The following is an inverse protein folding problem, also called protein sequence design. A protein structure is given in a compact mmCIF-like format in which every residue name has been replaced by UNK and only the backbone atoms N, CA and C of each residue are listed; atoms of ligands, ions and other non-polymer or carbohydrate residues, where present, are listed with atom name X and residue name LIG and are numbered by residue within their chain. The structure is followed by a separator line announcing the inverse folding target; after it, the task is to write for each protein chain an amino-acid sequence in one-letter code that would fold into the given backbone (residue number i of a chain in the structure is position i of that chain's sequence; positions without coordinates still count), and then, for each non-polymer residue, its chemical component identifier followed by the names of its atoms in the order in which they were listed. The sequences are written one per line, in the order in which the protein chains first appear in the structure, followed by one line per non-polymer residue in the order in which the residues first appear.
data_IF_991638227869
#
_entry.id   IF_991638227869
#
_cell.length_a   1.000
_cell.length_b   1.000
_cell.length_c   1.000
_cell.angle_alpha   90.00
_cell.angle_beta   90.00
_cell.angle_gamma   90.00
#
_symmetry.space_group_name_H-M   'P 1'
#
loop_
_entity.id
_entity.type
_entity.pdbx_description
1 polymer ?
#
# COMPACT_ATOMS: atom_id res chain seq x y z
N UNK A 1 -14.53 8.72 52.13
CA UNK A 1 -15.03 8.39 51.03
C UNK A 1 -15.01 9.33 49.97
N UNK A 2 -13.86 9.63 48.81
CA UNK A 2 -14.38 10.38 47.75
C UNK A 2 -12.74 10.30 47.20
N UNK A 3 -13.08 9.15 46.33
CA UNK A 3 -12.47 8.46 45.00
C UNK A 3 -13.44 7.74 44.19
N UNK A 4 -13.84 8.16 43.69
CA UNK A 4 -14.57 7.20 42.71
C UNK A 4 -14.81 8.30 41.21
N UNK A 5 -14.65 9.39 41.01
CA UNK A 5 -14.83 10.27 39.94
C UNK A 5 -13.44 10.52 38.68
N UNK A 6 -12.75 10.12 38.93
CA UNK A 6 -11.57 10.29 38.01
C UNK A 6 -11.31 9.24 37.06
N UNK A 7 -11.95 7.92 37.14
CA UNK A 7 -11.98 7.07 36.31
C UNK A 7 -12.83 7.01 35.29
N UNK A 8 -13.89 7.85 35.02
CA UNK A 8 -14.92 8.02 33.57
C UNK A 8 -14.13 8.94 32.89
N UNK A 9 -13.40 9.88 32.65
CA UNK A 9 -12.71 10.81 32.23
C UNK A 9 -11.80 9.83 31.08
N UNK A 10 -11.02 9.09 31.45
CA UNK A 10 -9.99 8.52 31.12
C UNK A 10 -10.40 7.19 29.93
N UNK A 11 -11.63 7.34 29.87
CA UNK A 11 -12.12 6.00 29.06
C UNK A 11 -12.68 6.55 27.69
N UNK A 12 -12.98 8.08 27.39
CA UNK A 12 -13.46 8.97 25.91
C UNK A 12 -12.82 9.39 25.27
N UNK A 13 -11.18 9.29 25.60
CA UNK A 13 -10.22 9.70 24.97
C UNK A 13 -9.50 9.21 24.31
N UNK A 14 -10.28 8.01 23.41
CA UNK A 14 -9.68 6.60 22.82
C UNK A 14 -9.94 7.02 20.91
N UNK A 15 -11.12 7.84 20.92
CA UNK A 15 -11.62 8.00 19.99
C UNK A 15 -11.32 9.14 18.74
N UNK A 16 -10.30 8.92 17.79
CA UNK A 16 -10.28 9.28 16.60
C UNK A 16 -8.94 10.22 16.46
N UNK A 17 -8.22 10.00 16.59
CA UNK A 17 -7.29 10.32 15.23
C UNK A 17 -6.80 9.41 14.22
N UNK A 18 -8.03 9.25 13.44
CA UNK A 18 -7.97 8.97 12.59
C UNK A 18 -7.09 9.83 11.05
N UNK A 19 -6.02 9.79 10.91
CA UNK A 19 -5.72 10.22 9.36
C UNK A 19 -6.92 11.09 8.82
N UNK A 20 -7.24 12.18 8.42
CA UNK A 20 -8.40 12.60 7.81
C UNK A 20 -8.31 12.13 5.78
N UNK A 21 -6.76 12.00 5.48
CA UNK A 21 -6.26 11.16 4.32
C UNK A 21 -6.25 9.65 4.56
N UNK A 22 -6.18 9.18 5.32
CA UNK A 22 -6.78 8.02 5.84
C UNK A 22 -8.29 7.10 5.59
N UNK A 23 -8.98 8.33 6.45
CA UNK A 23 -10.69 7.80 6.46
C UNK A 23 -11.18 8.09 5.14
N UNK A 24 -10.92 9.28 4.33
CA UNK A 24 -11.27 9.65 3.20
C UNK A 24 -10.73 8.41 1.93
N UNK A 25 -9.44 7.46 2.02
CA UNK A 25 -8.86 6.72 1.43
C UNK A 25 -9.75 5.70 2.26
N UNK A 26 -9.57 5.03 2.94
CA UNK A 26 -9.95 3.84 3.74
C UNK A 26 -11.70 3.42 3.25
N UNK A 27 -12.32 4.53 3.34
CA UNK A 27 -13.76 4.36 3.08
C UNK A 27 -14.34 3.77 1.78
N UNK A 28 -13.32 5.06 1.03
CA UNK A 28 -14.01 4.63 -0.74
C UNK A 28 -13.04 3.29 -0.98
N UNK A 29 -11.64 2.96 -0.97
CA UNK A 29 -10.74 2.09 -1.10
C UNK A 29 -11.21 0.30 -0.91
N UNK A 30 -12.18 0.52 1.04
CA UNK A 30 -12.62 -0.70 0.73
C UNK A 30 -13.56 -1.09 0.03
N UNK A 31 -14.97 -0.35 -0.75
CA UNK A 31 -15.66 -0.54 -1.65
C UNK A 31 -15.36 -0.60 -2.92
N UNK A 32 -13.95 0.28 -3.44
CA UNK A 32 -13.18 0.07 -4.71
C UNK A 32 -12.65 -1.12 -4.96
N UNK A 33 -11.81 -1.81 -3.70
CA UNK A 33 -11.28 -2.85 -3.75
C UNK A 33 -12.79 -3.79 -3.55
N UNK A 34 -13.40 -4.27 -2.95
CA UNK A 34 -14.45 -5.05 -3.23
C UNK A 34 -15.49 -4.88 -4.22
N UNK A 35 -15.40 -4.04 -5.21
CA UNK A 35 -15.78 -3.60 -6.42
C UNK A 35 -14.73 -4.29 -7.54
N UNK A 36 -13.40 -3.86 -7.49
CA UNK A 36 -12.33 -4.56 -8.15
C UNK A 36 -12.14 -5.83 -8.02
N UNK A 37 -12.59 -6.25 -6.38
CA UNK A 37 -12.52 -7.71 -6.44
C UNK A 37 -13.98 -8.65 -7.07
N UNK A 38 -14.85 -7.83 -7.36
CA UNK A 38 -16.37 -7.58 -7.86
C UNK A 38 -16.46 -7.68 -9.35
N UNK A 39 -15.45 -6.91 -9.75
CA UNK A 39 -15.29 -6.33 -11.41
C UNK A 39 -14.23 -6.70 -12.03
N UNK A 40 -13.71 -7.89 -11.24
CA UNK A 40 -13.30 -9.48 -11.64
C UNK A 40 -14.66 -10.08 -11.81
N UNK A 41 -15.00 -9.96 -13.07
CA UNK A 41 -15.97 -10.77 -13.46
C UNK A 41 -15.01 -12.16 -13.20
N UNK A 42 -15.37 -13.23 -13.11
CA UNK A 42 -14.84 -14.26 -12.51
C UNK A 42 -13.67 -15.19 -13.52
N UNK A 43 -14.00 -14.39 -14.66
CA UNK A 43 -13.42 -15.23 -16.02
C UNK A 43 -12.15 -14.07 -16.83
N UNK A 44 -12.15 -12.49 -16.29
CA UNK A 44 -10.73 -12.31 -16.88
C UNK A 44 -9.65 -12.87 -16.47
N UNK A 45 -9.22 -13.24 -17.65
CA UNK A 45 -8.80 -14.74 -17.91
C UNK A 45 -6.67 -14.43 -17.32
N UNK A 46 -6.96 -15.38 -16.44
CA UNK A 46 -5.42 -15.87 -15.49
C UNK A 46 -4.76 -15.71 -16.36
N UNK A 47 -4.51 -16.23 -17.76
CA UNK A 47 -3.38 -16.49 -18.55
C UNK A 47 -3.09 -15.40 -18.90
N UNK A 48 -4.22 -14.50 -19.35
CA UNK A 48 -4.28 -12.74 -19.99
C UNK A 48 -3.36 -11.60 -18.65
N UNK A 49 -3.27 -12.29 -17.51
CA UNK A 49 -3.05 -11.41 -16.20
C UNK A 49 -1.81 -11.88 -16.10
N UNK A 50 -1.02 -12.99 -16.31
CA UNK A 50 0.06 -13.80 -16.18
C UNK A 50 0.98 -13.49 -17.59
N UNK A 51 0.59 -12.90 -18.98
CA UNK A 51 1.15 -12.37 -20.20
C UNK A 51 1.34 -10.93 -19.60
N UNK A 52 0.49 -10.12 -19.00
CA UNK A 52 1.08 -8.65 -18.41
C UNK A 52 2.12 -8.60 -17.85
N UNK A 53 2.17 -9.68 -16.49
CA UNK A 53 2.98 -9.35 -15.84
C UNK A 53 4.17 -9.72 -16.01
N UNK A 54 4.47 -11.08 -17.27
CA UNK A 54 5.76 -11.18 -17.48
C UNK A 54 6.34 -10.07 -18.62
N UNK A 55 5.28 -9.34 -19.38
CA UNK A 55 5.82 -8.68 -20.04
C UNK A 55 6.56 -7.25 -19.37
N UNK A 56 5.40 -7.19 -18.13
CA UNK A 56 6.41 -6.01 -17.51
C UNK A 56 7.65 -6.34 -16.63
N UNK A 57 7.39 -7.51 -16.41
CA UNK A 57 9.08 -8.40 -15.83
C UNK A 57 10.23 -7.94 -16.88
N UNK A 58 9.81 -8.22 -17.57
CA UNK A 58 10.97 -8.26 -19.28
C UNK A 58 11.10 -7.17 -19.11
N UNK A 59 10.09 -6.03 -19.40
CA UNK A 59 10.66 -4.84 -19.16
C UNK A 59 12.06 -4.48 -18.64
N UNK A 60 11.27 -4.89 -17.07
CA UNK A 60 12.36 -4.57 -15.90
C UNK A 60 13.39 -5.05 -16.01
N UNK A 61 13.75 -6.39 -16.60
CA UNK A 61 14.83 -6.92 -16.92
C UNK A 61 15.66 -6.25 -18.26
N UNK A 62 15.06 -6.51 -19.20
CA UNK A 62 15.57 -5.20 -20.15
C UNK A 62 16.68 -4.29 -20.37
N UNK A 63 15.77 -3.20 -19.38
CA UNK A 63 16.50 -1.78 -18.71
C UNK A 63 17.58 -2.00 -17.60
N UNK A 64 17.92 -3.41 -17.10
CA UNK A 64 18.41 -3.36 -15.85
C UNK A 64 17.96 -2.70 -14.71
N UNK A 65 16.41 -2.44 -14.46
CA UNK A 65 15.91 -2.39 -13.44
C UNK A 65 15.91 -3.50 -12.41
N UNK A 66 16.21 -3.21 -11.16
CA UNK A 66 16.35 -4.14 -10.13
C UNK A 66 14.42 -4.82 -9.57
N UNK A 67 14.25 -5.91 -9.65
CA UNK A 67 13.24 -6.89 -9.69
C UNK A 67 12.51 -6.43 -8.29
N UNK A 68 13.07 -5.98 -7.69
CA UNK A 68 12.65 -5.08 -6.35
C UNK A 68 11.50 -3.59 -6.59
N UNK A 69 12.24 -2.89 -7.87
CA UNK A 69 10.94 -2.08 -8.29
C UNK A 69 9.51 -2.39 -9.04
N UNK A 70 10.11 -3.53 -9.64
CA UNK A 70 8.49 -4.40 -10.53
C UNK A 70 7.82 -4.69 -9.47
N UNK A 71 8.13 -5.26 -8.04
CA UNK A 71 7.13 -5.74 -6.90
C UNK A 71 6.68 -4.48 -6.21
N UNK A 72 7.49 -3.69 -6.33
CA UNK A 72 6.89 -2.30 -6.04
C UNK A 72 5.99 -1.39 -6.57
N UNK A 73 6.28 -1.54 -7.84
CA UNK A 73 5.03 -1.42 -9.02
C UNK A 73 3.79 -2.06 -8.77
N UNK A 74 3.74 -3.33 -8.90
CA UNK A 74 2.56 -4.38 -8.79
C UNK A 74 1.76 -4.03 -7.46
N UNK A 75 2.56 -4.03 -6.39
CA UNK A 75 2.20 -3.80 -4.68
C UNK A 75 1.55 -2.49 -5.15
N UNK A 76 1.83 -1.14 -5.35
CA UNK A 76 1.08 0.42 -5.41
C UNK A 76 0.15 0.62 -6.10
N UNK A 77 -0.12 -0.58 -7.43
CA UNK A 77 -1.01 -0.50 -8.24
C UNK A 77 -2.02 -0.39 -7.85
N UNK A 78 -2.40 -2.01 -6.45
CA UNK A 78 -3.69 -1.91 -6.38
C UNK A 78 -3.63 -1.35 -4.95
N UNK A 79 -2.81 -0.46 -4.59
CA UNK A 79 -2.72 0.04 -2.81
C UNK A 79 -3.19 1.70 -3.41
N UNK A 80 -3.02 1.92 -4.82
CA UNK A 80 -3.67 3.17 -5.07
C UNK A 80 -5.28 2.70 -5.25
N UNK A 81 -5.79 1.78 -5.39
CA UNK A 81 -7.25 1.57 -6.16
C UNK A 81 -7.27 0.85 -4.67
N UNK A 82 -6.82 1.70 -3.53
CA UNK A 82 -7.75 1.19 -2.07
C UNK A 82 -7.91 -0.26 -1.45
N UNK A 83 -6.83 -0.75 -2.44
CA UNK A 83 -6.56 -2.27 -1.67
C UNK A 83 -5.60 -2.08 -0.13
N UNK A 84 -6.09 -2.50 0.81
CA UNK A 84 -5.31 -3.35 2.06
C UNK A 84 -4.15 -3.51 2.07
N UNK A 85 -3.17 -3.03 2.75
CA UNK A 85 -1.74 -3.74 2.45
C UNK A 85 -1.59 -5.94 2.80
N UNK A 86 -2.73 -6.25 3.61
CA UNK A 86 -3.24 -7.62 3.62
C UNK A 86 -3.81 -8.18 2.80
N UNK A 87 -4.61 -7.46 1.65
CA UNK A 87 -5.63 -7.77 0.67
C UNK A 87 -4.12 -8.14 -0.69
N UNK A 88 -3.69 -6.87 -0.40
CA UNK A 88 -2.97 -6.84 -2.28
C UNK A 88 -1.68 -7.54 -1.75
N UNK A 89 -1.29 -8.32 -0.38
CA UNK A 89 -0.51 -8.94 -0.24
C UNK A 89 -1.17 -10.41 -0.72
N UNK A 90 -2.12 -10.85 -0.30
CA UNK A 90 -2.58 -12.07 0.09
C UNK A 90 -2.93 -12.24 -2.09
N UNK A 91 -3.29 -11.10 -2.35
CA UNK A 91 -3.09 -10.97 -4.14
C UNK A 91 -2.39 -11.58 -4.92
N UNK A 92 -1.97 -10.63 -4.64
CA UNK A 92 0.30 -10.95 -5.48
C UNK A 92 0.47 -12.04 -5.08
N UNK A 93 0.10 -12.56 -3.91
CA UNK A 93 1.06 -13.93 -3.49
C UNK A 93 0.45 -14.51 -4.99
N UNK A 94 -0.78 -14.96 -4.99
CA UNK A 94 -1.70 -15.97 -5.26
C UNK A 94 -1.25 -15.73 -6.77
N UNK A 95 -1.52 -14.76 -7.42
CA UNK A 95 -0.73 -14.06 -8.40
C UNK A 95 0.42 -14.51 -9.28
N UNK A 96 1.54 -14.20 -8.54
CA UNK A 96 2.76 -14.38 -8.83
C UNK A 96 2.98 -15.74 -8.30
N UNK A 97 2.60 -16.56 -7.65
CA UNK A 97 2.41 -17.99 -7.75
C UNK A 97 1.98 -19.02 -8.44
N UNK A 98 0.71 -18.42 -8.98
CA UNK A 98 -0.22 -18.85 -10.65
C UNK A 98 0.76 -18.68 -11.75
N UNK A 99 1.52 -18.13 -12.21
CA UNK A 99 2.06 -17.03 -13.09
C UNK A 99 3.58 -17.35 -13.13
N UNK A 100 4.02 -18.38 -12.25
CA UNK A 100 5.63 -18.98 -12.22
C UNK A 100 6.77 -18.28 -11.77
N UNK A 101 6.20 -17.00 -10.85
CA UNK A 101 6.89 -15.66 -10.08
C UNK A 101 7.10 -15.82 -8.72
N UNK A 102 7.06 -16.97 -8.41
CA UNK A 102 6.52 -16.96 -6.89
C UNK A 102 8.57 -16.41 -6.27
N UNK A 103 8.90 -16.98 -6.85
CA UNK A 103 10.62 -16.84 -6.21
C UNK A 103 10.97 -15.09 -6.03
N UNK A 104 10.78 -14.47 -7.34
CA UNK A 104 10.44 -12.70 -7.23
C UNK A 104 9.62 -12.28 -6.09
N UNK A 105 8.63 -12.74 -5.96
CA UNK A 105 7.53 -12.32 -4.89
C UNK A 105 8.32 -12.65 -3.30
N UNK A 106 9.29 -13.65 -3.20
CA UNK A 106 9.66 -14.19 -1.66
C UNK A 106 11.00 -13.30 -1.48
N UNK A 107 11.89 -13.32 -2.49
CA UNK A 107 12.73 -12.50 -2.20
C UNK A 107 12.39 -10.74 -2.44
N UNK A 108 11.56 -9.99 -2.68
CA UNK A 108 11.36 -8.82 -3.11
C UNK A 108 10.70 -8.17 -2.17
N UNK A 109 9.32 -9.23 -1.49
CA UNK A 109 8.37 -8.70 -0.76
C UNK A 109 8.61 -8.08 0.82
N UNK A 110 9.66 -8.20 1.19
CA UNK A 110 10.08 -7.96 2.24
C UNK A 110 10.97 -6.13 1.94
N UNK A 111 11.52 -5.82 1.00
CA UNK A 111 11.60 -4.80 0.79
C UNK A 111 9.91 -3.78 0.88
N UNK A 112 9.18 -4.13 0.44
CA UNK A 112 7.61 -3.27 0.22
C UNK A 112 7.36 -2.85 1.69
N UNK A 113 7.45 -3.65 2.53
CA UNK A 113 7.23 -3.88 4.23
C UNK A 113 8.30 -2.40 4.71
N UNK A 114 9.30 -2.62 4.44
CA UNK A 114 10.37 -1.39 5.08
C UNK A 114 10.11 0.43 4.11
N UNK A 115 9.97 -0.38 2.95
CA UNK A 115 9.11 1.65 2.07
C UNK A 115 7.65 1.62 2.69
N UNK A 116 6.80 0.72 2.89
CA UNK A 116 5.57 1.13 3.77
C UNK A 116 5.77 1.80 4.91
N UNK A 117 6.37 1.43 5.97
CA UNK A 117 7.01 1.83 6.95
C UNK A 117 7.61 3.40 7.56
N UNK A 118 8.52 3.60 5.82
CA UNK A 118 9.36 4.81 5.39
C UNK A 118 8.24 5.77 5.55
N UNK A 119 7.55 5.30 4.32
CA UNK A 119 6.40 6.65 3.81
C UNK A 119 5.31 7.23 4.67
N UNK A 120 5.14 5.42 6.07
CA UNK A 120 4.20 6.08 6.95
C UNK A 120 4.99 6.88 7.47
N UNK A 121 6.25 7.12 8.16
CA UNK A 121 6.95 7.88 9.05
C UNK A 121 7.29 9.25 8.33
N UNK A 122 7.39 9.09 6.65
CA UNK A 122 7.56 10.76 5.83
C UNK A 122 5.99 11.48 5.97
N UNK A 123 4.79 10.99 6.28
CA UNK A 123 3.39 10.98 6.21
C UNK A 123 3.24 11.94 7.44
N UNK A 124 3.79 11.33 8.71
CA UNK A 124 3.46 11.89 10.26
C UNK A 124 4.50 12.53 10.52
N UNK A 125 6.13 13.33 9.57
CA UNK A 125 6.94 14.46 9.82
C UNK A 125 6.68 15.85 9.65
N UNK A 126 6.65 16.06 10.90
CA UNK A 126 6.62 17.49 10.82
C UNK A 126 7.02 18.18 9.13
N UNK A 127 6.09 19.22 9.11
CA UNK A 127 6.58 20.06 7.46
C UNK A 127 7.23 21.20 8.16
N UNK A 128 8.32 20.86 8.07
CA UNK A 128 9.43 22.06 8.62
C UNK A 128 9.37 23.40 7.21
N UNK A 129 9.03 24.50 7.83
CA UNK A 129 8.82 25.42 6.68
C UNK A 129 9.87 25.63 5.84
N UNK A 130 9.83 25.31 4.63
CA UNK A 130 11.04 26.04 4.15
C UNK A 130 11.03 27.24 4.23
N UNK A 131 12.83 27.68 4.47
CA UNK A 131 13.11 29.08 5.03
C UNK A 131 13.82 29.16 3.73
N UNK A 132 12.93 29.88 2.38
CA UNK A 132 13.58 30.27 1.58
C UNK A 132 13.89 31.84 1.69
N UNK A 133 15.17 31.63 2.02
CA UNK A 133 16.18 32.71 1.84
C UNK A 133 16.45 33.17 0.30
N UNK A 134 15.78 34.50 0.45
CA UNK A 134 15.78 35.74 -0.90
C UNK A 134 17.35 35.61 -1.00
N UNK A 135 18.03 35.10 -1.76
CA UNK A 135 19.41 35.80 -1.89
C UNK A 135 19.14 37.01 -2.51
N UNK A 136 18.80 38.44 -1.80
CA UNK A 136 19.46 39.49 -2.56
C UNK A 136 20.42 40.18 -2.99
N UNK A 137 20.69 39.78 -4.16
CA UNK A 137 21.86 40.18 -5.33
C UNK A 137 21.67 42.52 -4.50
#
# INVERSE_FOLDING_TARGET
MKLKIISLVFLLLIFCSTNPYEEELSVNAGLLFDEISSFEETDKDLDSQCELLAEEKEYYENDGIPLSFFMEYEYYKFRYLGGSQENVKNYLNSLFYFCDMGNIYEENWKSLNHQENLYQQLALAPIEPVVIIDEQD
#
